data_IF_887528065199
#
_entry.id   IF_887528065199
#
_cell.length_a   1.000
_cell.length_b   1.000
_cell.length_c   1.000
_cell.angle_alpha   90.00
_cell.angle_beta   90.00
_cell.angle_gamma   90.00
#
_symmetry.space_group_name_H-M   'P 1'
#
loop_
_entity.id
_entity.type
_entity.pdbx_description
1 polymer ?
#
# COMPACT_ATOMS: atom_id res chain seq x y z
N UNK A 1 -47.94 1.33 30.95
CA UNK A 1 -48.76 0.62 29.44
C UNK A 1 -48.10 0.18 28.10
N UNK A 2 -48.42 -0.54 27.59
CA UNK A 2 -48.24 -0.32 25.96
C UNK A 2 -46.54 -0.80 25.76
N UNK A 3 -45.67 -1.53 25.35
CA UNK A 3 -44.70 -1.94 24.90
C UNK A 3 -44.82 -2.14 22.94
N UNK A 4 -44.35 -1.32 22.12
CA UNK A 4 -44.25 -1.92 20.92
C UNK A 4 -43.26 -2.69 20.38
N UNK A 5 -43.71 -4.08 19.94
CA UNK A 5 -43.30 -4.73 19.29
C UNK A 5 -42.94 -4.42 17.99
N UNK A 6 -41.39 -4.02 17.62
CA UNK A 6 -40.90 -3.88 15.92
C UNK A 6 -40.72 -5.47 15.18
N UNK A 7 -41.52 -5.78 14.21
CA UNK A 7 -41.45 -6.78 13.48
C UNK A 7 -39.90 -6.55 12.72
N UNK A 8 -39.10 -7.79 13.19
CA UNK A 8 -38.18 -8.12 11.80
C UNK A 8 -38.79 -8.80 10.70
N UNK A 9 -38.31 -7.83 9.71
CA UNK A 9 -38.68 -8.73 8.34
C UNK A 9 -37.31 -9.20 7.74
N UNK A 10 -37.29 -10.79 7.50
CA UNK A 10 -36.41 -11.46 6.91
C UNK A 10 -35.46 -11.16 5.52
N UNK A 11 -34.59 -10.87 5.00
CA UNK A 11 -34.64 -10.75 3.60
C UNK A 11 -33.58 -11.95 3.64
N UNK A 12 -34.12 -13.03 2.04
CA UNK A 12 -34.08 -14.14 1.50
C UNK A 12 -32.77 -14.03 1.22
N UNK A 13 -31.58 -14.49 1.09
CA UNK A 13 -30.36 -14.83 0.18
C UNK A 13 -31.08 -15.53 -1.16
N UNK A 14 -30.62 -14.55 -2.26
CA UNK A 14 -30.54 -15.05 -3.68
C UNK A 14 -29.50 -15.58 -4.32
N UNK A 15 -29.24 -16.80 -4.29
CA UNK A 15 -28.77 -17.82 -4.87
C UNK A 15 -28.63 -17.37 -6.47
N UNK A 16 -27.37 -17.03 -6.85
CA UNK A 16 -26.88 -17.03 -8.03
C UNK A 16 -26.53 -18.30 -9.61
N UNK A 17 -27.32 -19.43 -9.88
CA UNK A 17 -26.52 -20.23 -10.51
C UNK A 17 -25.37 -19.96 -11.66
N UNK A 18 -23.96 -20.63 -11.49
CA UNK A 18 -23.87 -19.94 -13.14
C UNK A 18 -23.87 -21.09 -14.07
N UNK A 19 -23.89 -21.08 -15.23
CA UNK A 19 -24.20 -22.13 -16.54
C UNK A 19 -22.84 -22.36 -16.78
N UNK A 20 -22.50 -23.70 -16.82
CA UNK A 20 -21.28 -24.40 -17.49
C UNK A 20 -21.87 -24.55 -18.98
N UNK A 21 -20.62 -24.26 -19.82
CA UNK A 21 -20.54 -24.34 -21.34
C UNK A 21 -19.21 -25.00 -21.87
N UNK A 22 -19.16 -26.14 -21.69
CA UNK A 22 -18.84 -27.05 -23.50
C UNK A 22 -17.69 -26.87 -24.20
N UNK A 23 -16.75 -27.07 -24.28
CA UNK A 23 -15.79 -27.50 -25.01
C UNK A 23 -16.85 -27.37 -26.72
N UNK A 24 -15.75 -26.90 -27.42
CA UNK A 24 -14.83 -27.43 -28.77
C UNK A 24 -13.52 -28.00 -29.02
N UNK A 25 -13.75 -28.94 -29.41
CA UNK A 25 -12.09 -29.18 -29.93
C UNK A 25 -12.30 -29.15 -31.85
N UNK A 26 -11.35 -28.54 -32.13
CA UNK A 26 -10.66 -28.79 -33.62
C UNK A 26 -9.69 -28.89 -33.85
N UNK A 27 -9.71 -30.15 -34.20
CA UNK A 27 -8.44 -31.15 -35.20
C UNK A 27 -8.41 -30.24 -36.44
N UNK A 28 -6.95 -29.63 -37.27
CA UNK A 28 -6.67 -29.38 -38.74
C UNK A 28 -5.14 -29.28 -38.70
N UNK A 29 -4.78 -30.52 -39.44
CA UNK A 29 -3.77 -30.46 -40.07
C UNK A 29 -3.27 -29.88 -40.80
N UNK A 30 -1.57 -30.04 -41.03
CA UNK A 30 -0.96 -30.09 -42.12
C UNK A 30 0.12 -29.36 -43.04
N UNK A 31 0.57 -28.78 -43.10
CA UNK A 31 2.05 -28.94 -44.35
C UNK A 31 2.66 -28.00 -44.41
N UNK A 32 3.88 -28.01 -44.28
CA UNK A 32 5.58 -27.81 -45.21
C UNK A 32 5.48 -26.52 -45.81
N UNK A 33 6.81 -25.54 -45.54
CA UNK A 33 7.53 -25.20 -46.32
C UNK A 33 8.54 -25.01 -45.94
N UNK A 34 10.14 -25.20 -46.69
CA UNK A 34 11.56 -24.97 -45.84
C UNK A 34 11.54 -23.38 -46.04
N UNK A 35 11.98 -22.68 -45.50
CA UNK A 35 12.95 -21.28 -46.35
C UNK A 35 13.96 -21.35 -45.16
N UNK A 36 15.54 -22.01 -45.64
CA UNK A 36 16.16 -21.42 -44.94
C UNK A 36 17.01 -19.63 -44.82
N UNK A 37 16.85 -19.07 -43.75
CA UNK A 37 17.67 -17.92 -44.14
C UNK A 37 18.64 -17.79 -42.45
N UNK A 38 19.61 -18.35 -42.71
CA UNK A 38 20.77 -18.09 -42.18
C UNK A 38 20.53 -16.62 -41.58
N UNK A 39 19.89 -15.81 -40.22
CA UNK A 39 20.12 -14.59 -39.79
C UNK A 39 20.86 -14.90 -38.53
N UNK A 40 22.37 -14.43 -38.64
CA UNK A 40 23.39 -14.15 -37.28
C UNK A 40 21.93 -14.03 -36.26
N UNK A 41 22.12 -15.04 -35.71
CA UNK A 41 21.82 -14.69 -33.52
C UNK A 41 23.07 -13.49 -33.12
N UNK A 42 22.73 -12.75 -32.75
CA UNK A 42 23.67 -11.48 -32.81
C UNK A 42 23.12 -12.02 -30.79
N UNK A 43 24.67 -12.32 -30.24
CA UNK A 43 24.17 -12.77 -28.51
C UNK A 43 23.79 -11.84 -27.87
N UNK A 44 22.54 -11.75 -27.43
CA UNK A 44 22.34 -10.98 -26.68
C UNK A 44 23.09 -11.19 -25.30
N UNK A 45 24.38 -10.47 -24.47
CA UNK A 45 24.95 -10.81 -23.78
C UNK A 45 23.28 -10.64 -22.45
N UNK A 46 23.58 -12.10 -22.11
CA UNK A 46 22.76 -12.21 -20.32
C UNK A 46 22.90 -10.62 -19.55
N UNK A 47 22.18 -10.16 -19.09
CA UNK A 47 21.78 -9.12 -18.40
C UNK A 47 22.54 -9.78 -16.89
N UNK A 48 23.59 -9.49 -16.67
CA UNK A 48 24.36 -9.63 -15.69
C UNK A 48 22.91 -9.76 -14.25
N UNK A 49 22.74 -10.56 -13.91
CA UNK A 49 21.92 -10.77 -13.04
C UNK A 49 22.95 -9.84 -11.41
N UNK A 50 21.58 -9.13 -10.94
CA UNK A 50 22.30 -7.77 -9.97
C UNK A 50 23.22 -8.90 -9.00
N UNK A 51 24.45 -9.11 -8.86
CA UNK A 51 25.38 -9.96 -8.01
C UNK A 51 24.49 -8.98 -7.12
N UNK A 52 23.93 -9.32 -5.85
CA UNK A 52 23.89 -8.94 -4.57
C UNK A 52 25.25 -8.56 -3.68
N UNK A 53 25.57 -7.71 -3.93
CA UNK A 53 26.57 -6.79 -3.17
C UNK A 53 26.46 -7.14 -1.66
N UNK A 54 27.79 -8.20 -1.56
CA UNK A 54 27.72 -7.98 -0.09
C UNK A 54 28.60 -7.37 0.90
N UNK A 55 28.86 -5.93 0.08
CA UNK A 55 28.96 -4.74 0.64
C UNK A 55 27.85 -4.28 1.38
N UNK A 56 27.88 -3.69 2.40
CA UNK A 56 27.17 -3.31 3.37
C UNK A 56 26.08 -2.10 2.60
N UNK A 57 25.21 -1.54 3.04
CA UNK A 57 24.55 -1.11 2.60
C UNK A 57 25.77 0.63 2.16
N UNK A 58 25.53 1.42 0.74
CA UNK A 58 26.29 2.66 1.04
C UNK A 58 26.08 2.90 2.00
N UNK A 59 26.96 4.73 1.63
CA UNK A 59 26.58 5.57 2.85
C UNK A 59 25.79 6.12 2.54
N UNK A 60 25.17 6.32 1.45
CA UNK A 60 23.99 7.13 1.15
C UNK A 60 23.03 6.59 2.10
N UNK A 61 22.67 5.45 1.74
CA UNK A 61 21.99 4.58 2.50
C UNK A 61 21.66 4.64 4.15
N UNK A 62 22.71 4.60 4.65
CA UNK A 62 23.20 4.33 5.77
C UNK A 62 22.56 6.33 6.31
N UNK A 63 23.14 7.27 5.88
CA UNK A 63 22.50 8.80 5.87
C UNK A 63 21.02 8.70 5.33
N UNK A 64 20.41 8.04 4.65
CA UNK A 64 19.06 8.26 4.56
C UNK A 64 18.22 7.87 5.48
N UNK A 65 18.58 6.25 6.14
CA UNK A 65 18.20 5.47 7.04
C UNK A 65 18.11 6.40 8.46
N UNK A 66 19.23 7.07 8.75
CA UNK A 66 19.83 7.66 10.03
C UNK A 66 18.17 8.66 9.72
N UNK A 67 18.39 9.73 8.97
CA UNK A 67 17.20 10.97 8.79
C UNK A 67 16.15 10.43 8.72
N UNK A 68 15.65 8.85 8.62
CA UNK A 68 14.32 8.25 8.63
C UNK A 68 13.92 8.15 10.55
N UNK A 69 15.62 7.47 11.01
CA UNK A 69 15.35 7.06 12.45
C UNK A 69 14.95 8.89 13.10
N UNK A 70 15.53 9.63 12.74
CA UNK A 70 15.62 11.31 13.79
C UNK A 70 14.34 11.58 13.40
N UNK A 71 13.69 11.16 12.02
CA UNK A 71 11.87 11.65 11.92
C UNK A 71 10.97 10.65 12.57
N UNK A 72 11.20 9.66 12.70
CA UNK A 72 10.10 8.89 13.66
C UNK A 72 10.79 9.26 14.95
N UNK A 73 11.84 9.61 15.63
CA UNK A 73 11.99 9.66 16.77
C UNK A 73 11.60 11.06 17.09
N UNK A 74 11.41 12.52 16.14
CA UNK A 74 10.64 13.17 16.31
C UNK A 74 9.21 13.11 16.04
N UNK A 75 8.72 12.14 15.57
CA UNK A 75 7.08 12.18 15.78
C UNK A 75 6.75 11.44 16.87
N UNK A 76 7.76 10.66 17.73
CA UNK A 76 7.72 9.91 19.17
C UNK A 76 7.49 11.22 20.26
N UNK A 77 8.89 12.33 19.86
CA UNK A 77 8.19 13.49 20.85
C UNK A 77 6.88 14.63 20.67
N UNK A 78 6.64 14.35 19.15
CA UNK A 78 5.62 15.17 18.83
C UNK A 78 4.04 14.33 19.02
N UNK A 79 3.74 13.83 19.94
CA UNK A 79 2.70 12.80 20.19
C UNK A 79 1.29 13.60 20.30
N UNK A 80 1.11 15.03 20.40
CA UNK A 80 0.34 15.87 20.48
C UNK A 80 -0.29 16.98 18.68
N UNK A 81 1.24 16.09 18.13
CA UNK A 81 0.33 16.51 16.27
C UNK A 81 -0.19 15.10 16.30
N UNK A 82 -1.62 15.39 15.31
CA UNK A 82 -2.86 14.71 14.93
C UNK A 82 -2.23 14.16 13.63
N UNK A 83 -2.80 13.15 13.03
CA UNK A 83 -2.65 12.60 11.93
C UNK A 83 -3.21 13.39 10.79
N UNK A 84 -4.38 14.08 11.13
CA UNK A 84 -5.16 15.15 10.33
C UNK A 84 -4.19 16.03 10.29
N UNK A 85 -3.65 16.90 10.75
CA UNK A 85 -3.12 18.04 10.82
C UNK A 85 -1.75 17.87 9.83
N UNK A 86 -1.11 16.80 9.84
CA UNK A 86 0.12 15.69 9.05
C UNK A 86 -0.91 15.50 7.58
N UNK A 87 -1.83 15.25 7.28
CA UNK A 87 -2.30 15.01 6.08
C UNK A 87 -2.65 16.54 5.71
N UNK A 88 -3.05 17.74 6.22
CA UNK A 88 -3.32 18.87 5.59
C UNK A 88 -2.24 19.89 5.54
N UNK A 89 -1.32 19.60 6.07
CA UNK A 89 -0.17 19.61 6.15
C UNK A 89 0.89 19.15 4.74
N UNK A 90 0.92 18.01 5.02
CA UNK A 90 2.11 17.63 3.99
C UNK A 90 1.46 16.39 3.12
N UNK A 91 0.73 15.87 3.25
CA UNK A 91 -0.48 15.25 2.52
C UNK A 91 -0.03 13.45 2.85
N UNK A 92 0.55 13.34 3.91
CA UNK A 92 0.77 12.11 4.41
C UNK A 92 0.77 11.80 6.11
N UNK A 93 0.32 11.04 6.80
CA UNK A 93 0.42 11.17 8.07
C UNK A 93 1.23 9.83 8.54
N UNK A 94 1.43 9.54 9.87
CA UNK A 94 2.03 8.02 10.52
C UNK A 94 1.93 6.97 9.75
N UNK A 95 0.60 7.04 9.78
CA UNK A 95 -0.25 5.49 8.59
C UNK A 95 -0.21 5.30 7.10
N UNK A 96 0.72 6.97 7.04
CA UNK A 96 1.00 6.31 5.47
C UNK A 96 2.43 5.92 5.48
N UNK A 97 3.25 6.83 6.39
CA UNK A 97 4.48 6.14 6.34
C UNK A 97 4.80 4.77 6.67
N UNK A 98 3.45 4.35 7.40
CA UNK A 98 3.51 2.54 7.99
C UNK A 98 3.30 1.88 6.79
N UNK A 99 2.27 2.22 6.22
CA UNK A 99 2.17 1.76 4.74
C UNK A 99 3.29 1.96 3.89
N UNK A 100 3.89 2.81 3.75
CA UNK A 100 5.01 2.57 2.71
C UNK A 100 6.60 1.67 3.31
N UNK A 101 6.30 1.64 4.19
CA UNK A 101 7.62 0.67 5.34
C UNK A 101 7.21 -0.82 5.39
N UNK A 102 6.13 -0.81 4.99
CA UNK A 102 5.18 -2.40 4.56
C UNK A 102 5.41 -2.56 3.41
N UNK A 103 5.17 -1.76 2.26
CA UNK A 103 4.89 -2.05 0.75
C UNK A 103 6.99 -2.21 0.59
N UNK A 104 7.91 -1.41 0.88
CA UNK A 104 9.30 -1.56 0.92
C UNK A 104 9.70 -2.53 1.22
N UNK A 105 9.18 -3.42 2.24
CA UNK A 105 9.46 -4.81 2.71
C UNK A 105 9.20 -5.47 2.28
N UNK A 106 7.88 -5.84 1.73
CA UNK A 106 7.70 -6.54 0.28
C UNK A 106 7.99 -6.52 -0.57
N UNK A 107 8.49 -5.96 -1.01
CA UNK A 107 9.02 -5.09 -2.37
C UNK A 107 10.56 -6.18 -1.75
N UNK A 108 11.10 -6.12 -1.28
CA UNK A 108 12.36 -6.89 -0.61
C UNK A 108 12.42 -7.92 0.05
N UNK A 109 10.91 -8.78 -0.10
CA UNK A 109 11.28 -10.27 0.54
C UNK A 109 11.20 -10.11 1.79
N UNK A 110 10.94 -9.33 2.89
CA UNK A 110 10.78 -8.98 4.25
C UNK A 110 9.83 -8.90 4.78
N UNK A 111 9.21 -10.20 5.78
CA UNK A 111 7.92 -9.92 6.04
C UNK A 111 8.09 -9.09 7.26
N UNK A 112 7.23 -8.07 6.64
CA UNK A 112 6.67 -7.21 8.22
C UNK A 112 5.48 -6.85 7.56
N UNK A 113 4.33 -6.89 9.15
CA UNK A 113 3.46 -6.79 8.60
C UNK A 113 2.25 -5.17 9.11
N UNK A 114 1.51 -4.52 8.40
CA UNK A 114 0.79 -3.47 8.83
C UNK A 114 0.86 -2.94 10.52
N UNK A 115 0.97 -3.75 11.48
CA UNK A 115 1.08 -3.42 12.75
C UNK A 115 1.97 -3.46 13.04
N UNK A 116 3.24 -4.38 12.75
CA UNK A 116 4.81 -3.93 13.25
C UNK A 116 5.34 -2.99 12.88
N UNK A 117 4.29 -2.55 11.16
CA UNK A 117 5.09 -1.70 10.86
C UNK A 117 4.38 -0.34 11.10
N UNK A 118 3.35 -0.21 11.83
CA UNK A 118 2.64 1.06 12.52
C UNK A 118 3.89 1.12 14.20
N UNK A 119 3.33 0.05 14.83
CA UNK A 119 4.54 -0.01 15.94
C UNK A 119 6.00 0.57 16.20
N UNK A 120 6.67 0.34 14.65
CA UNK A 120 8.01 0.67 14.68
C UNK A 120 7.70 2.80 14.06
N UNK A 121 6.70 2.84 13.31
CA UNK A 121 6.37 4.56 13.47
C UNK A 121 6.02 5.31 14.27
N UNK A 122 4.95 4.78 15.37
CA UNK A 122 4.39 5.14 16.56
C UNK A 122 5.11 5.48 17.59
N UNK A 123 6.55 4.66 17.62
CA UNK A 123 7.15 4.28 19.01
C UNK A 123 6.33 3.12 19.88
N UNK A 124 5.05 2.40 19.56
CA UNK A 124 3.78 1.55 20.70
C UNK A 124 2.85 1.07 19.47
N UNK A 125 2.68 0.06 20.25
CA UNK A 125 0.91 -0.23 19.71
C UNK A 125 0.39 0.65 19.03
N UNK A 126 -0.16 0.31 17.83
CA UNK A 126 -1.35 1.24 17.74
C UNK A 126 -2.65 1.40 18.28
N UNK A 127 -3.26 0.78 18.78
CA UNK A 127 -4.33 0.40 19.30
C UNK A 127 -3.71 1.26 21.07
N UNK A 128 -2.86 1.00 21.61
CA UNK A 128 -2.42 2.14 22.58
C UNK A 128 -2.22 3.78 22.12
N UNK A 129 -1.53 4.17 21.46
CA UNK A 129 -1.68 5.33 20.75
C UNK A 129 -3.00 6.03 20.77
N UNK A 130 -3.71 5.38 20.19
CA UNK A 130 -5.15 5.94 19.97
C UNK A 130 -5.74 5.91 20.87
N UNK A 131 -5.43 4.97 22.09
CA UNK A 131 -6.60 5.44 23.30
C UNK A 131 -5.55 6.47 23.95
N UNK A 132 -4.54 6.59 23.53
CA UNK A 132 -3.92 7.73 24.74
C UNK A 132 -3.35 8.97 23.98
N UNK A 133 -3.59 9.11 22.71
CA UNK A 133 -3.07 10.49 22.16
C UNK A 133 -3.96 11.10 21.01
N UNK A 134 -4.70 10.11 20.54
CA UNK A 134 -6.30 10.33 19.10
C UNK A 134 -6.94 11.05 19.75
N UNK A 135 -7.38 12.19 19.37
CA UNK A 135 -8.23 13.36 19.58
C UNK A 135 -9.07 13.06 18.03
N UNK A 136 -10.49 13.54 18.43
CA UNK A 136 -11.43 13.50 17.52
C UNK A 136 -11.12 14.98 16.54
N UNK A 137 -11.45 14.62 15.57
CA UNK A 137 -11.15 15.89 14.53
C UNK A 137 -12.03 17.05 14.58
N UNK A 138 -11.80 18.60 14.74
CA UNK A 138 -12.59 19.07 15.11
C UNK A 138 -13.10 19.96 13.25
N UNK A 139 -14.29 20.45 13.59
CA UNK A 139 -14.74 21.01 12.39
C UNK A 139 -13.51 21.67 11.24
N UNK A 140 -13.52 22.48 12.07
CA UNK A 140 -12.35 23.32 11.29
C UNK A 140 -10.92 22.24 10.49
N UNK A 141 -10.63 21.35 11.21
CA UNK A 141 -9.51 20.48 10.71
C UNK A 141 -10.16 19.80 9.70
N UNK A 142 -11.28 19.41 10.01
CA UNK A 142 -12.13 18.70 8.54
C UNK A 142 -12.24 19.13 7.38
N UNK A 143 -12.58 20.63 7.28
CA UNK A 143 -12.80 20.97 6.25
C UNK A 143 -11.54 21.76 5.70
N UNK A 144 -10.31 21.79 6.61
CA UNK A 144 -9.14 22.13 6.11
C UNK A 144 -8.72 20.83 5.45
N UNK A 145 -9.22 20.07 5.63
CA UNK A 145 -8.81 18.40 5.14
C UNK A 145 -9.20 18.41 4.06
N UNK A 146 -10.88 18.92 3.71
CA UNK A 146 -11.64 18.49 2.30
C UNK A 146 -10.59 19.35 1.29
N UNK A 147 -10.35 20.69 1.79
CA UNK A 147 -9.48 21.92 0.68
C UNK A 147 -8.07 21.28 0.46
N UNK A 148 -7.55 20.65 1.29
CA UNK A 148 -6.20 19.86 1.28
C UNK A 148 -6.18 18.81 -0.06
N UNK A 149 -7.05 17.92 0.21
CA UNK A 149 -7.14 17.01 -0.95
C UNK A 149 -7.77 17.32 -2.32
N UNK A 150 -8.64 18.33 -2.18
CA UNK A 150 -9.32 18.97 -3.51
C UNK A 150 -8.04 19.70 -4.21
N UNK A 151 -7.05 20.41 -3.46
CA UNK A 151 -5.63 20.77 -4.20
C UNK A 151 -4.96 19.63 -4.72
N UNK A 152 -5.20 18.60 -3.72
CA UNK A 152 -4.08 17.09 -4.20
C UNK A 152 -4.60 16.83 -5.48
N UNK A 153 -6.07 16.71 -5.62
CA UNK A 153 -6.31 15.78 -7.08
C UNK A 153 -6.56 17.16 -8.29
N UNK A 154 -6.67 18.18 -7.81
CA UNK A 154 -6.01 18.94 -8.88
C UNK A 154 -4.62 19.14 -9.46
N UNK A 155 -3.62 18.98 -8.57
CA UNK A 155 -2.45 19.03 -8.96
C UNK A 155 -2.02 17.48 -9.66
N UNK A 156 -2.92 16.08 -9.16
CA UNK A 156 -2.72 15.13 -9.75
C UNK A 156 -2.94 14.93 -10.96
N UNK A 157 -3.67 16.03 -12.33
CA UNK A 157 -4.54 15.42 -12.91
C UNK A 157 -3.89 17.06 -13.77
N UNK A 158 -3.19 17.83 -13.58
CA UNK A 158 -2.25 18.21 -14.62
C UNK A 158 -0.96 17.58 -14.87
#
# INVERSE_FOLDING_TARGET
MAAKKVKQKGREKRVVKSPAKRGAQVKGAAKAARSNRQTRARARKPKRAAATDKRGPSADVELEAAVLRRLLQHFDERKDVQNIELMILAGFCRNCLSRWMMEAAQERGVALDMERAREKVYGMPYSEWKERHQQPATEEQLARFADAEKRAAERATN
#
